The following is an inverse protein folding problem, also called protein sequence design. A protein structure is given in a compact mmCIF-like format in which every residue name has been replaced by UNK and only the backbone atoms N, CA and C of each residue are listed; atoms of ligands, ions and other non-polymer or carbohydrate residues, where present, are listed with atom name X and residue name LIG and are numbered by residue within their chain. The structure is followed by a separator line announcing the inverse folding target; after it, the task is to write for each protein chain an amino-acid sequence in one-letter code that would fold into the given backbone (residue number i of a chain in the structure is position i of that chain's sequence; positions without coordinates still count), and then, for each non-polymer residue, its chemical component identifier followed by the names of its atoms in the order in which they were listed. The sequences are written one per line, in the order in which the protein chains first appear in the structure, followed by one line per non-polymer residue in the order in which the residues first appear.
data_IF_466553630254
#
_entry.id   IF_466553630254
#
_cell.length_a   1.000
_cell.length_b   1.000
_cell.length_c   1.000
_cell.angle_alpha   90.00
_cell.angle_beta   90.00
_cell.angle_gamma   90.00
#
_symmetry.space_group_name_H-M   'P 1'
#
loop_
_entity.id
_entity.type
_entity.pdbx_description
1 polymer ?
#
# COMPACT_ATOMS: atom_id res chain seq x y z
N UNK A 1 -20.77 22.35 4.96
CA UNK A 1 -19.81 21.46 4.67
C UNK A 1 -18.47 21.79 5.68
N UNK A 2 -18.14 21.12 6.58
CA UNK A 2 -16.52 21.34 7.44
C UNK A 2 -16.13 20.92 6.62
N UNK A 3 -14.71 21.43 5.90
CA UNK A 3 -13.12 21.02 5.23
C UNK A 3 -12.99 20.00 6.68
N UNK A 4 -13.12 19.11 6.28
CA UNK A 4 -12.28 18.15 7.66
C UNK A 4 -10.94 18.60 7.50
N UNK A 5 -10.28 19.22 8.46
CA UNK A 5 -9.08 19.99 8.05
C UNK A 5 -8.00 18.77 8.02
N UNK A 6 -7.26 18.74 6.76
CA UNK A 6 -6.12 17.54 6.22
C UNK A 6 -5.28 17.46 8.03
N UNK A 7 -5.41 15.85 8.10
CA UNK A 7 -4.33 15.54 8.72
C UNK A 7 -2.82 15.59 8.26
N UNK A 8 -1.78 16.48 8.56
CA UNK A 8 -0.43 17.05 7.93
C UNK A 8 0.60 15.70 8.57
N UNK A 9 0.33 15.10 9.98
CA UNK A 9 0.74 14.34 10.33
C UNK A 9 0.73 12.93 9.33
N UNK A 10 -0.63 12.53 9.05
CA UNK A 10 -0.75 11.57 8.04
C UNK A 10 0.25 11.79 6.89
N UNK A 11 0.22 12.79 6.31
CA UNK A 11 0.92 13.13 5.21
C UNK A 11 2.37 13.01 5.39
N UNK A 12 3.18 13.64 6.14
CA UNK A 12 3.81 13.28 6.34
C UNK A 12 4.47 12.22 6.33
N UNK A 13 3.98 10.92 7.53
CA UNK A 13 4.16 9.30 7.21
C UNK A 13 4.00 8.54 5.68
N UNK A 14 3.08 9.06 5.21
CA UNK A 14 3.09 8.62 4.01
C UNK A 14 4.12 9.37 2.96
N UNK A 15 4.65 10.61 3.06
CA UNK A 15 6.01 10.82 2.39
C UNK A 15 7.52 9.98 2.89
N UNK A 16 7.56 9.66 3.74
CA UNK A 16 8.57 8.77 4.54
C UNK A 16 8.56 7.06 3.61
N UNK A 17 7.18 6.67 4.16
CA UNK A 17 6.60 5.41 3.92
C UNK A 17 6.72 5.07 2.33
N UNK A 18 6.34 6.65 1.82
CA UNK A 18 6.53 6.21 -0.25
C UNK A 18 8.04 6.35 -0.40
N UNK A 19 8.75 6.92 0.08
CA UNK A 19 10.58 6.95 -0.24
C UNK A 19 11.44 5.48 0.79
N UNK A 20 10.62 5.16 1.34
CA UNK A 20 11.20 3.49 1.82
C UNK A 20 10.84 3.18 0.56
N UNK A 21 9.88 2.68 -0.01
CA UNK A 21 9.38 1.94 -0.86
C UNK A 21 10.27 1.91 -2.35
N UNK A 22 10.62 3.74 -2.77
CA UNK A 22 11.27 3.75 -3.56
C UNK A 22 12.53 3.15 -4.10
N UNK A 23 13.63 3.79 -2.14
CA UNK A 23 14.81 3.20 -1.65
C UNK A 23 15.08 1.42 -1.78
N UNK A 24 14.07 0.94 -1.03
CA UNK A 24 13.58 -0.50 -0.77
C UNK A 24 13.79 -0.76 -2.33
N UNK A 25 12.59 -0.56 -3.00
CA UNK A 25 13.15 -1.31 -4.64
C UNK A 25 14.47 -1.01 -5.36
N UNK A 26 15.17 0.28 -5.19
CA UNK A 26 16.38 0.57 -6.02
C UNK A 26 17.42 -0.43 -5.32
N UNK A 27 17.94 -0.64 -4.10
CA UNK A 27 18.75 -1.44 -3.32
C UNK A 27 18.21 -3.11 -3.29
N UNK A 28 16.97 -3.57 -3.26
CA UNK A 28 16.78 -4.49 -3.53
C UNK A 28 17.60 -5.85 -4.79
N UNK A 29 17.61 -4.73 -5.86
CA UNK A 29 18.51 -5.69 -6.83
C UNK A 29 20.13 -6.01 -6.53
N UNK A 30 20.33 -5.53 -5.40
CA UNK A 30 21.95 -5.83 -4.55
C UNK A 30 21.96 -6.44 -3.60
N UNK A 31 20.74 -6.66 -2.66
CA UNK A 31 21.40 -7.14 -1.12
C UNK A 31 22.04 -8.73 -1.71
N UNK A 32 21.89 -9.07 -2.37
CA UNK A 32 22.96 -10.71 -1.91
C UNK A 32 23.98 -10.53 -2.53
N UNK A 33 24.82 -9.07 -2.44
CA UNK A 33 26.28 -9.03 -2.53
C UNK A 33 26.53 -7.85 -1.26
N UNK A 34 25.86 -7.17 -0.63
CA UNK A 34 26.09 -6.47 0.29
C UNK A 34 25.29 -6.66 1.56
N UNK A 35 25.76 -7.19 2.50
CA UNK A 35 25.56 -7.18 3.96
C UNK A 35 24.75 -6.08 4.45
N UNK A 36 25.69 -4.78 4.32
CA UNK A 36 24.66 -3.39 5.08
C UNK A 36 23.33 -3.32 4.39
N UNK A 37 23.20 -3.38 2.94
CA UNK A 37 22.19 -2.84 2.34
C UNK A 37 21.45 -4.05 2.62
N UNK A 38 21.43 -4.89 2.69
CA UNK A 38 20.72 -6.32 3.22
C UNK A 38 19.77 -6.16 4.23
N UNK A 39 21.02 -5.73 5.33
CA UNK A 39 20.37 -4.86 6.81
C UNK A 39 19.57 -3.65 6.33
N UNK A 40 19.86 -3.05 5.58
CA UNK A 40 19.07 -1.89 5.55
C UNK A 40 17.40 -2.37 5.14
N UNK A 41 17.49 -3.22 3.80
CA UNK A 41 16.78 -3.65 3.46
C UNK A 41 15.45 -4.58 4.05
N UNK A 42 15.90 -5.62 5.00
CA UNK A 42 15.59 -6.09 6.06
C UNK A 42 14.76 -5.38 6.92
N UNK A 43 15.28 -4.28 7.87
CA UNK A 43 14.53 -3.52 8.57
C UNK A 43 13.35 -2.69 7.84
N UNK A 44 13.87 -2.37 6.27
CA UNK A 44 12.95 -1.28 5.85
C UNK A 44 11.44 -2.39 5.37
N UNK A 45 11.44 -3.38 4.56
CA UNK A 45 10.88 -4.47 4.39
C UNK A 45 9.37 -5.06 5.33
N UNK A 46 10.33 -5.26 6.80
CA UNK A 46 10.05 -5.90 7.82
C UNK A 46 8.08 -5.36 8.28
N UNK A 47 8.58 -3.84 7.77
CA UNK A 47 6.91 -2.95 8.49
C UNK A 47 6.60 -2.21 7.01
N UNK A 48 7.26 -1.76 6.10
CA UNK A 48 6.56 -0.50 5.08
C UNK A 48 5.77 -0.59 4.46
N UNK A 49 5.40 -1.88 4.17
CA UNK A 49 4.35 -2.66 3.41
C UNK A 49 3.22 -2.51 4.39
N UNK A 50 3.03 -3.58 5.23
CA UNK A 50 2.00 -3.28 6.26
C UNK A 50 1.53 -2.01 6.75
N UNK A 51 2.42 -0.68 6.93
CA UNK A 51 2.20 0.19 7.41
C UNK A 51 1.56 1.28 5.95
N UNK A 52 2.03 0.77 5.12
CA UNK A 52 1.10 1.45 3.79
C UNK A 52 -0.44 0.95 3.83
N UNK A 53 -0.30 -0.49 3.82
CA UNK A 53 -1.60 -0.35 4.08
C UNK A 53 -2.58 0.24 5.42
N UNK A 54 -1.86 -0.46 6.57
CA UNK A 54 -2.38 0.49 7.81
C UNK A 54 -2.98 1.76 7.63
N UNK A 55 -2.05 2.69 6.92
CA UNK A 55 -2.49 4.20 6.37
C UNK A 55 -3.55 3.70 5.67
N UNK A 56 -3.79 3.15 4.63
CA UNK A 56 -4.97 2.91 3.41
C UNK A 56 -5.58 2.89 4.27
N UNK A 57 -5.88 1.71 5.17
CA UNK A 57 -6.93 1.53 5.87
C UNK A 57 -7.85 2.22 6.48
N UNK A 58 -6.93 3.71 7.48
CA UNK A 58 -7.07 4.54 8.06
C UNK A 58 -8.11 5.50 7.76
N UNK A 59 -7.59 6.18 6.22
CA UNK A 59 -8.21 6.70 5.31
C UNK A 59 -9.63 6.49 4.66
N UNK A 60 -9.91 4.85 4.66
CA UNK A 60 -10.51 4.41 3.79
C UNK A 60 -12.44 4.88 4.71
N UNK A 61 -13.29 4.66 4.21
CA UNK A 61 -14.34 4.74 4.55
C UNK A 61 -15.18 2.91 4.23
N UNK A 62 -16.03 2.49 5.16
CA UNK A 62 -17.08 1.78 4.76
C UNK A 62 -17.79 1.74 3.72
N UNK A 63 -18.28 2.60 3.43
CA UNK A 63 -19.46 2.83 2.53
C UNK A 63 -18.97 2.56 1.29
N UNK A 64 -19.74 2.27 0.24
CA UNK A 64 -19.67 2.15 -1.27
C UNK A 64 -20.46 3.03 -1.87
N UNK A 65 -21.05 3.95 -1.58
CA UNK A 65 -21.61 4.99 -2.11
C UNK A 65 -21.42 5.83 -3.48
N UNK A 66 -21.82 6.55 -4.33
CA UNK A 66 -21.63 6.79 -5.63
C UNK A 66 -20.76 7.82 -5.95
N UNK A 67 -20.34 8.23 -4.92
CA UNK A 67 -19.44 9.44 -4.41
C UNK A 67 -18.26 8.78 -4.35
N UNK A 68 -18.27 7.40 -3.67
CA UNK A 68 -16.80 6.80 -3.32
C UNK A 68 -16.69 5.78 -4.40
N UNK A 69 -17.52 5.48 -5.37
CA UNK A 69 -17.63 4.27 -5.99
C UNK A 69 -16.93 4.81 -7.24
N UNK A 70 -17.55 6.04 -7.58
CA UNK A 70 -16.66 6.92 -8.35
C UNK A 70 -15.37 7.49 -8.27
N UNK A 71 -15.19 7.91 -6.71
CA UNK A 71 -13.54 8.07 -6.49
C UNK A 71 -12.46 7.12 -6.58
N UNK A 72 -13.13 5.79 -6.46
CA UNK A 72 -12.40 4.62 -6.43
C UNK A 72 -12.21 4.28 -7.62
N UNK A 73 -13.22 4.12 -8.81
CA UNK A 73 -12.81 3.92 -10.23
C UNK A 73 -11.72 5.29 -10.95
N UNK A 74 -11.68 6.57 -10.53
CA UNK A 74 -11.20 7.61 -10.97
C UNK A 74 -9.77 7.27 -10.45
N UNK A 75 -9.19 7.00 -8.70
CA UNK A 75 -8.06 7.19 -7.95
C UNK A 75 -7.80 5.73 -8.18
N UNK A 76 -7.93 4.44 -8.25
CA UNK A 76 -7.23 3.30 -7.87
C UNK A 76 -7.49 2.31 -9.67
N UNK A 77 -8.88 2.09 -10.33
CA UNK A 77 -9.09 1.47 -10.78
C UNK A 77 -8.58 2.12 -12.61
N UNK A 78 -8.81 3.17 -13.03
CA UNK A 78 -8.27 4.19 -13.64
C UNK A 78 -6.05 4.39 -13.88
N UNK A 79 -6.00 4.87 -12.80
CA UNK A 79 -4.66 4.65 -12.37
C UNK A 79 -4.01 3.34 -13.03
N UNK A 80 -4.65 2.42 -11.93
CA UNK A 80 -4.07 0.82 -11.94
C UNK A 80 -3.86 0.38 -13.73
N UNK A 81 -5.39 0.58 -14.20
CA UNK A 81 -5.27 -0.23 -15.83
C UNK A 81 -3.80 0.72 -16.55
N UNK A 82 -4.36 1.85 -16.59
CA UNK A 82 -3.20 2.82 -17.28
C UNK A 82 -1.99 2.82 -17.21
N UNK A 83 -1.77 2.58 -16.00
CA UNK A 83 0.28 2.15 -15.74
C UNK A 83 0.46 0.62 -16.01
N UNK A 84 -0.36 0.13 -16.31
CA UNK A 84 -0.58 -1.46 -16.51
C UNK A 84 -0.08 -1.76 -17.78
N UNK A 85 -0.92 -0.51 -19.01
CA UNK A 85 -0.40 -0.89 -20.27
C UNK A 85 1.02 0.15 -20.41
N UNK A 86 0.72 0.97 -19.73
CA UNK A 86 2.37 1.55 -19.90
C UNK A 86 3.70 0.67 -19.54
N UNK A 87 3.50 0.09 -18.08
CA UNK A 87 4.41 -0.75 -18.32
C UNK A 87 4.70 -1.58 -19.34
N UNK A 88 3.56 -2.61 -19.37
CA UNK A 88 3.82 -3.95 -20.56
C UNK A 88 4.20 -3.24 -21.76
N UNK A 89 3.86 -2.16 -22.24
CA UNK A 89 4.10 -0.99 -23.52
C UNK A 89 6.32 -0.60 -23.23
N UNK A 90 6.49 -0.29 -22.01
CA UNK A 90 7.48 -0.47 -22.11
C UNK A 90 8.20 -1.22 -22.16
N UNK A 91 7.94 -2.14 -21.56
CA UNK A 91 8.91 -3.54 -21.41
C UNK A 91 8.37 -4.43 -22.66
N UNK A 92 7.80 -4.21 -23.47
CA UNK A 92 7.73 -5.03 -25.02
C UNK A 92 8.50 -4.07 -26.11
N UNK A 93 8.72 -2.59 -25.85
CA UNK A 93 9.69 -1.96 -26.17
C UNK A 93 11.20 -1.80 -26.19
N UNK A 94 11.32 -2.29 -24.90
CA UNK A 94 12.56 -2.48 -24.29
C UNK A 94 13.18 -3.46 -24.44
N UNK A 95 12.46 -4.78 -24.14
CA UNK A 95 12.84 -6.44 -24.49
C UNK A 95 12.18 -6.67 -25.53
N UNK A 96 11.14 -6.50 -26.42
CA UNK A 96 10.47 -7.07 -27.42
C UNK A 96 9.49 -8.17 -27.26
N UNK A 97 9.35 -8.19 -25.87
CA UNK A 97 8.21 -8.87 -25.31
C UNK A 97 6.94 -8.39 -23.96
N UNK A 98 6.39 -9.14 -24.12
CA UNK A 98 5.00 -8.49 -22.65
C UNK A 98 6.07 -9.36 -21.34
N UNK A 99 5.61 -8.83 -20.19
CA UNK A 99 6.47 -8.81 -19.16
C UNK A 99 6.18 -10.57 -18.48
N UNK A 100 6.92 -10.75 -17.38
CA UNK A 100 6.15 -12.46 -16.60
C UNK A 100 5.25 -12.27 -16.28
N UNK A 101 4.76 -11.29 -15.58
CA UNK A 101 3.50 -10.75 -14.81
C UNK A 101 2.10 -10.95 -15.57
N UNK A 102 1.95 -10.39 -17.58
CA UNK A 102 1.26 -10.57 -18.10
C UNK A 102 1.05 -12.11 -18.31
N UNK A 103 2.26 -13.18 -18.74
CA UNK A 103 1.10 -14.31 -18.84
C UNK A 103 1.01 -15.23 -16.79
N UNK A 104 1.18 -14.56 -15.84
CA UNK A 104 0.63 -14.88 -14.88
C UNK A 104 -0.73 -13.98 -14.46
N UNK A 105 -1.08 -13.40 -15.18
CA UNK A 105 -2.74 -12.46 -14.89
C UNK A 105 -2.07 -11.68 -13.53
N UNK A 106 -0.96 -11.50 -13.49
CA UNK A 106 -0.65 -10.57 -12.14
C UNK A 106 -0.35 -8.92 -12.30
N UNK A 107 -0.52 -8.61 -11.29
CA UNK A 107 -0.92 -6.74 -11.98
C UNK A 107 1.07 -6.52 -11.98
N UNK A 108 1.53 -5.63 -13.26
CA UNK A 108 2.94 -5.51 -13.65
C UNK A 108 3.68 -5.05 -11.92
N UNK A 109 5.00 -5.71 -11.71
CA UNK A 109 5.83 -5.83 -10.29
C UNK A 109 5.09 -4.79 -9.39
N UNK A 110 5.03 -3.58 -9.28
CA UNK A 110 4.67 -2.90 -7.97
C UNK A 110 3.20 -2.32 -8.14
N UNK A 111 2.28 -2.77 -9.55
CA UNK A 111 0.95 -2.24 -9.42
C UNK A 111 0.27 -3.43 -8.53
N UNK A 112 0.79 -4.55 -7.98
CA UNK A 112 -0.18 -5.14 -7.22
C UNK A 112 -0.35 -4.59 -6.17
N UNK A 113 -0.21 -3.22 -5.23
CA UNK A 113 -0.68 -2.54 -4.22
C UNK A 113 -1.36 -1.92 -4.79
N UNK A 114 -2.09 -1.80 -5.90
CA UNK A 114 -3.22 -0.44 -6.24
C UNK A 114 -4.14 -2.10 -6.55
N UNK A 115 -4.01 -3.21 -6.99
CA UNK A 115 -5.25 -4.03 -7.28
C UNK A 115 -5.53 -4.67 -5.72
N UNK A 116 -4.32 -5.35 -5.28
CA UNK A 116 -4.60 -5.19 -3.42
C UNK A 116 -5.73 -4.40 -3.11
N UNK A 117 -5.50 -2.62 -2.70
CA UNK A 117 -6.40 -1.63 -2.28
C UNK A 117 -7.24 -1.69 -2.96
N UNK A 118 -8.01 -1.82 -4.59
CA UNK A 118 -9.00 -1.83 -5.15
C UNK A 118 -10.02 -3.00 -4.51
N UNK A 119 -9.15 -4.49 -4.03
CA UNK A 119 -9.83 -5.42 -3.24
C UNK A 119 -10.19 -5.11 -1.86
N UNK A 120 -9.54 -4.45 -1.56
CA UNK A 120 -9.72 -4.24 0.28
C UNK A 120 -10.81 -3.36 0.12
N UNK A 121 -10.76 -2.32 -0.60
CA UNK A 121 -12.02 -1.16 0.06
C UNK A 121 -13.35 -1.89 -1.02
N UNK A 122 -13.56 -2.98 -1.69
CA UNK A 122 -14.47 -3.83 -2.39
C UNK A 122 -15.12 -4.65 -1.03
N UNK A 123 -13.91 -5.37 -0.35
CA UNK A 123 -14.12 -6.30 0.88
C UNK A 123 -14.12 -5.68 2.30
N UNK A 124 -14.11 -3.93 2.27
CA UNK A 124 -14.12 -3.56 3.47
C UNK A 124 -15.17 -3.00 3.99
N UNK A 125 -16.84 -2.96 3.22
CA UNK A 125 -18.03 -2.60 3.39
C UNK A 125 -18.69 -4.28 4.44
N UNK A 126 -18.25 -5.25 3.48
CA UNK A 126 -18.28 -6.38 4.35
C UNK A 126 -18.11 -6.70 5.61
N UNK A 127 -16.72 -6.48 5.55
CA UNK A 127 -15.69 -6.67 6.58
C UNK A 127 -16.38 -6.20 7.94
N UNK A 128 -16.60 -4.68 7.84
CA UNK A 128 -16.97 -3.77 8.67
C UNK A 128 -18.08 -4.18 8.97
N UNK A 129 -18.96 -5.39 8.89
CA UNK A 129 -20.16 -5.99 9.77
C UNK A 129 -19.96 -7.27 10.41
N UNK A 130 -18.53 -7.17 10.40
CA UNK A 130 -17.85 -8.46 11.44
C UNK A 130 -17.62 -7.62 12.68
N UNK A 131 -17.91 -9.62 13.76
CA UNK A 131 -17.40 -8.69 14.82
C UNK A 131 -16.13 -8.59 15.03
N UNK A 132 -15.11 -9.75 14.71
CA UNK A 132 -13.60 -9.65 14.86
C UNK A 132 -13.17 -9.81 13.24
N UNK A 133 -13.11 -8.57 12.59
CA UNK A 133 -12.81 -8.71 11.24
C UNK A 133 -11.13 -8.91 11.03
N UNK A 134 -10.79 -8.52 11.93
CA UNK A 134 -8.94 -8.53 11.81
C UNK A 134 -8.72 -9.82 12.10
N UNK A 135 -9.38 -10.63 13.25
CA UNK A 135 -8.92 -11.88 13.38
C UNK A 135 -9.46 -12.57 12.12
N UNK A 136 -10.69 -12.40 11.54
CA UNK A 136 -11.02 -13.24 10.61
C UNK A 136 -10.29 -13.04 9.10
N UNK A 137 -9.93 -11.92 9.17
CA UNK A 137 -8.48 -11.91 7.85
C UNK A 137 -7.24 -12.09 8.40
N UNK A 138 -6.70 -12.40 9.37
CA UNK A 138 -5.50 -12.92 10.36
C UNK A 138 -5.69 -14.85 9.56
N UNK A 139 -7.17 -15.02 10.01
CA UNK A 139 -7.41 -16.54 9.83
C UNK A 139 -7.49 -16.62 8.33
N UNK A 140 -7.93 -16.27 7.20
CA UNK A 140 -8.27 -15.98 6.03
C UNK A 140 -6.33 -16.20 4.85
N UNK A 141 -5.35 -15.17 5.61
CA UNK A 141 -4.56 -15.06 5.38
C UNK A 141 -3.92 -16.01 5.29
N UNK A 142 -3.80 -16.67 6.98
CA UNK A 142 -3.31 -17.86 7.04
C UNK A 142 -3.71 -19.23 6.39
N UNK A 143 -4.92 -19.39 6.13
CA UNK A 143 -5.36 -20.49 5.24
C UNK A 143 -4.47 -20.29 3.87
N UNK A 144 -4.54 -18.85 2.89
CA UNK A 144 -4.25 -18.69 2.05
C UNK A 144 -2.63 -19.16 1.99
N UNK A 145 -1.64 -18.94 2.81
CA UNK A 145 -0.60 -19.27 2.75
C UNK A 145 -0.27 -20.88 2.35
N UNK A 146 -1.21 -21.38 2.68
CA UNK A 146 -0.85 -22.77 2.30
C UNK A 146 -1.47 -23.25 0.69
N UNK A 147 -2.10 -22.36 -0.11
CA UNK A 147 -2.12 -22.06 -1.27
C UNK A 147 -1.05 -22.00 -2.47
N UNK A 148 -0.77 -23.10 -2.98
CA UNK A 148 0.59 -22.06 -4.53
C UNK A 148 -0.42 -21.63 -4.78
N UNK A 149 -1.54 -22.40 -5.70
CA UNK A 149 -2.43 -21.12 -7.01
C UNK A 149 -2.95 -19.80 -6.24
N UNK A 150 -2.88 -19.22 -4.88
CA UNK A 150 -2.84 -17.80 -4.63
C UNK A 150 -1.55 -16.77 -5.41
N UNK A 151 -0.66 -17.76 -5.72
CA UNK A 151 1.25 -16.41 -5.31
C UNK A 151 0.57 -15.48 -6.68
N UNK A 152 1.22 -15.05 -7.94
CA UNK A 152 0.88 -14.14 -8.51
C UNK A 152 -0.26 -13.92 -8.73
N UNK A 153 -1.22 -14.48 -9.14
CA UNK A 153 -2.31 -14.13 -10.01
C UNK A 153 -3.27 -13.21 -9.11
N UNK A 154 -3.73 -12.27 -10.15
CA UNK A 154 -4.31 -10.69 -9.50
C UNK A 154 -3.83 -10.67 -7.82
N UNK A 155 -2.78 -10.76 -7.61
CA UNK A 155 -1.85 -10.52 -6.42
C UNK A 155 -2.94 -11.23 -4.88
N UNK A 156 -3.21 -12.32 -5.20
CA UNK A 156 -4.43 -12.66 -4.30
C UNK A 156 -3.99 -12.82 -2.95
N UNK A 157 -2.30 -13.38 -3.29
CA UNK A 157 -1.33 -13.60 -1.29
C UNK A 157 -1.16 -12.45 -0.81
N UNK A 158 -0.66 -11.38 -1.85
CA UNK A 158 -0.60 -10.33 -1.08
C UNK A 158 -1.49 -9.56 -0.22
N UNK A 159 -2.77 -9.75 -1.18
CA UNK A 159 -4.00 -9.02 -0.49
C UNK A 159 -4.32 -9.74 0.67
N UNK A 160 -4.45 -10.85 0.47
CA UNK A 160 -4.88 -11.34 2.02
C UNK A 160 -3.99 -11.23 2.72
N UNK A 161 -2.28 -11.19 2.48
CA UNK A 161 -1.45 -11.15 3.48
C UNK A 161 -1.52 -9.52 4.22
N UNK A 162 -1.63 -8.63 3.27
CA UNK A 162 -1.42 -7.11 3.94
C UNK A 162 -3.24 -6.93 4.36
N UNK A 163 -4.33 -7.73 4.07
CA UNK A 163 -5.82 -7.29 4.55
C UNK A 163 -6.04 -6.70 5.96
N UNK A 164 -5.32 -8.23 6.97
CA UNK A 164 -5.20 -7.54 8.55
C UNK A 164 -4.75 -6.12 8.63
N UNK A 165 -3.33 -5.75 8.26
CA UNK A 165 -3.02 -4.61 8.59
C UNK A 165 -4.27 -3.28 8.15
N UNK A 166 -4.59 -3.50 6.49
CA UNK A 166 -6.12 -2.31 6.35
C UNK A 166 -6.97 -1.89 7.25
N UNK A 167 -7.53 -3.36 7.60
CA UNK A 167 -8.91 -3.16 8.77
C UNK A 167 -8.25 -2.73 10.20
N UNK A 168 -7.15 -3.47 10.40
CA UNK A 168 -6.81 -2.87 11.72
C UNK A 168 -6.36 -0.68 11.43
N UNK A 169 -5.86 -0.77 10.32
CA UNK A 169 -5.81 0.68 9.98
C UNK A 169 -7.66 1.61 10.06
N UNK A 170 -8.13 0.79 9.23
CA UNK A 170 -9.64 1.24 9.69
C UNK A 170 -10.45 1.64 10.75
N UNK A 171 -9.89 0.48 11.71
CA UNK A 171 -10.47 0.58 13.24
C UNK A 171 -9.64 1.53 13.75
N UNK A 172 -8.40 1.60 13.71
CA UNK A 172 -7.93 2.70 14.36
C UNK A 172 -7.85 3.87 14.17
N UNK A 173 -8.02 4.13 12.81
CA UNK A 173 -8.20 5.62 12.23
C UNK A 173 -7.42 6.74 12.48
N UNK A 174 -7.12 8.01 11.48
CA UNK A 174 -6.18 8.82 11.77
C UNK A 174 -5.88 9.42 13.29
N UNK A 175 -7.25 9.10 13.87
CA UNK A 175 -6.61 9.79 15.43
C UNK A 175 -5.60 9.55 16.20
N UNK A 176 -5.30 7.70 15.80
CA UNK A 176 -4.57 7.09 16.32
C UNK A 176 -2.54 8.02 16.59
N UNK A 177 -2.40 8.97 15.94
CA UNK A 177 -1.64 10.11 15.75
C UNK A 177 -1.72 11.83 16.19
N UNK A 178 -3.12 11.35 16.39
CA UNK A 178 -2.77 13.02 17.25
C UNK A 178 -2.60 13.51 18.17
N UNK A 179 -2.29 12.93 19.29
CA UNK A 179 -1.42 12.79 20.18
C UNK A 179 -0.93 11.90 20.68
N UNK A 180 0.09 11.59 20.60
CA UNK A 180 1.11 10.44 20.68
C UNK A 180 1.76 10.85 22.11
N UNK A 181 1.65 10.21 23.33
CA UNK A 181 1.68 10.33 24.05
C UNK A 181 2.97 10.42 24.50
N UNK A 182 3.95 10.88 25.57
CA UNK A 182 5.81 10.50 25.66
C UNK A 182 5.74 9.00 26.45
N UNK A 183 5.10 8.55 27.08
CA UNK A 183 5.38 6.81 26.73
C UNK A 183 5.36 6.36 25.62
N UNK A 184 4.54 6.47 24.38
CA UNK A 184 4.77 5.78 23.44
C UNK A 184 6.04 6.20 22.78
N UNK A 185 6.36 7.23 22.66
CA UNK A 185 7.82 7.48 22.40
C UNK A 185 9.20 7.13 22.90
N UNK A 186 8.89 6.49 24.02
CA UNK A 186 9.70 6.27 25.03
C UNK A 186 10.03 4.49 24.87
N UNK A 187 9.03 3.94 24.37
CA UNK A 187 8.76 2.70 24.13
C UNK A 187 8.86 2.54 22.54
N UNK A 188 9.09 3.38 21.86
CA UNK A 188 8.88 3.42 20.13
C UNK A 188 10.51 2.89 19.66
N UNK A 189 10.83 4.06 20.67
CA UNK A 189 12.61 4.39 20.13
C UNK A 189 13.56 2.94 20.40
N UNK A 190 13.14 2.22 21.67
CA UNK A 190 14.06 0.89 21.79
C UNK A 190 13.35 -0.10 21.21
N UNK A 191 12.42 -0.02 20.71
CA UNK A 191 11.81 -0.91 20.20
C UNK A 191 12.27 -1.02 18.23
N UNK A 192 12.15 0.30 17.97
CA UNK A 192 13.15 0.75 16.34
C UNK A 192 14.60 0.03 16.98
N UNK A 193 15.45 0.79 17.87
CA UNK A 193 16.50 0.39 17.91
C UNK A 193 16.57 -1.26 18.02
N UNK A 194 16.08 -2.40 18.81
CA UNK A 194 16.41 -3.74 18.65
C UNK A 194 16.03 -4.26 17.13
N UNK A 195 15.13 -4.14 16.42
CA UNK A 195 14.55 -4.23 15.17
C UNK A 195 15.95 -3.84 14.17
N UNK A 196 16.67 -2.35 14.34
CA UNK A 196 17.62 -2.50 13.50
C UNK A 196 18.87 -3.33 13.69
N UNK A 197 19.20 -3.59 15.04
CA UNK A 197 19.96 -4.24 15.21
C UNK A 197 19.69 -5.77 15.12
N UNK A 198 18.39 -6.17 14.79
CA UNK A 198 18.26 -7.47 14.78
C UNK A 198 17.85 -7.87 13.00
N UNK A 199 17.92 -6.55 12.28
CA UNK A 199 17.98 -6.65 10.99
C UNK A 199 19.50 -6.78 10.78
N UNK A 200 20.13 -6.59 11.08
CA UNK A 200 21.85 -6.93 11.40
C UNK A 200 22.49 -8.08 11.33
N UNK A 201 21.93 -8.33 12.72
CA UNK A 201 22.44 -9.90 13.39
C UNK A 201 21.64 -11.06 12.23
N UNK A 202 20.26 -10.55 11.90
CA UNK A 202 19.38 -11.67 10.83
C UNK A 202 19.96 -11.74 9.56
N UNK A 203 20.75 -10.90 8.88
CA UNK A 203 21.66 -10.61 7.43
C UNK A 203 21.96 -11.58 6.42
N UNK A 204 22.41 -12.78 7.33
CA UNK A 204 22.79 -13.77 6.48
C UNK A 204 21.95 -14.79 6.71
N UNK A 205 20.71 -15.47 7.49
CA UNK A 205 20.32 -16.39 7.68
C UNK A 205 18.51 -16.21 7.39
N UNK A 206 18.61 -15.04 7.28
CA UNK A 206 17.16 -14.60 7.16
C UNK A 206 16.54 -14.83 5.78
N UNK A 207 15.32 -15.73 5.10
CA UNK A 207 15.18 -16.10 4.21
C UNK A 207 14.28 -14.82 3.84
N UNK A 208 14.75 -13.73 2.97
CA UNK A 208 13.73 -12.35 2.69
C UNK A 208 12.35 -12.76 1.77
N UNK A 209 12.54 -14.40 1.20
CA UNK A 209 11.03 -13.94 0.69
C UNK A 209 9.79 -14.33 1.55
N UNK A 210 10.06 -14.47 3.16
CA UNK A 210 8.88 -13.87 3.94
C UNK A 210 8.49 -12.74 3.94
N UNK A 211 8.94 -11.32 3.47
CA UNK A 211 8.47 -10.18 3.55
C UNK A 211 7.47 -9.55 2.05
N UNK A 212 7.63 -10.26 1.07
CA UNK A 212 6.87 -10.40 -0.25
C UNK A 212 5.35 -10.49 0.01
N UNK A 213 5.26 -11.22 1.04
CA UNK A 213 3.95 -11.64 1.30
C UNK A 213 2.94 -12.58 -0.42
N UNK A 214 4.11 -12.91 -0.79
CA UNK A 214 3.74 -13.49 -2.08
C UNK A 214 3.59 -15.01 -2.60
N UNK A 215 4.79 -15.53 -1.51
CA UNK A 215 5.08 -17.03 -1.24
C UNK A 215 4.49 -17.86 -0.26
N UNK A 216 4.05 -19.17 -0.97
CA UNK A 216 3.51 -19.79 -0.15
C UNK A 216 3.85 -20.17 0.94
N UNK A 217 3.85 -20.95 1.98
CA UNK A 217 4.75 -21.97 3.26
C UNK A 217 5.37 -23.14 2.08
N UNK A 218 4.31 -23.76 1.13
CA UNK A 218 4.74 -24.55 0.47
C UNK A 218 6.47 -23.91 -0.43
N UNK A 219 6.35 -23.07 -0.78
CA UNK A 219 8.01 -22.58 -1.29
C UNK A 219 8.45 -21.68 -0.82
N UNK A 220 8.17 -21.73 0.37
CA UNK A 220 9.14 -21.69 1.55
C UNK A 220 9.76 -22.62 2.25
N UNK A 221 9.10 -24.03 1.78
CA UNK A 221 9.79 -25.08 2.23
C UNK A 221 9.35 -25.23 3.82
N UNK A 222 8.18 -24.37 4.11
CA UNK A 222 7.37 -24.71 5.69
C UNK A 222 5.80 -24.88 5.88
N UNK A 223 5.65 -25.95 4.95
CA UNK A 223 4.36 -25.98 5.23
C UNK A 223 4.00 -26.53 6.00
N UNK A 224 3.98 -26.31 7.28
CA UNK A 224 3.61 -27.08 8.58
C UNK A 224 3.28 -26.27 9.51
N UNK A 225 2.88 -26.24 10.93
CA UNK A 225 2.10 -25.17 12.10
C UNK A 225 3.92 -24.74 12.44
N UNK A 226 5.23 -24.63 12.18
CA UNK A 226 6.14 -24.04 12.58
C UNK A 226 6.17 -22.73 11.62
N UNK A 227 5.64 -22.96 10.56
CA UNK A 227 5.75 -21.85 9.08
C UNK A 227 4.87 -20.92 9.42
N UNK A 228 3.42 -21.59 10.04
CA UNK A 228 2.12 -20.98 10.26
C UNK A 228 2.83 -19.94 11.52
N UNK A 229 3.36 -20.22 12.65
CA UNK A 229 3.59 -19.75 14.20
C UNK A 229 4.70 -18.79 13.17
N UNK A 230 5.83 -19.16 12.21
CA UNK A 230 6.82 -17.71 11.81
C UNK A 230 6.09 -16.77 11.32
N UNK A 231 4.97 -17.30 9.87
CA UNK A 231 4.08 -15.73 9.74
C UNK A 231 2.85 -14.97 10.86
N UNK A 232 2.81 -15.80 11.88
CA UNK A 232 1.84 -14.75 12.78
C UNK A 232 3.27 -13.81 14.17
N UNK A 233 4.19 -14.53 14.09
CA UNK A 233 5.24 -13.60 14.99
C UNK A 233 5.40 -12.59 13.71
N UNK A 234 5.79 -12.98 12.35
CA UNK A 234 5.95 -11.48 11.83
C UNK A 234 4.78 -10.55 11.33
N UNK A 235 3.78 -10.74 11.32
CA UNK A 235 2.34 -10.32 11.59
C UNK A 235 2.35 -9.26 12.86
N UNK A 236 2.97 -9.66 14.01
CA UNK A 236 3.33 -8.97 15.10
C UNK A 236 4.53 -8.30 15.33
N UNK A 237 5.55 -8.80 14.51
CA UNK A 237 6.78 -8.11 14.03
C UNK A 237 6.56 -6.79 13.38
N UNK A 238 5.71 -6.99 12.55
CA UNK A 238 5.55 -5.92 11.38
C UNK A 238 4.96 -5.16 11.98
N UNK A 239 3.66 -5.30 12.77
CA UNK A 239 2.64 -4.16 13.56
C UNK A 239 3.60 -3.09 14.43
N UNK A 240 4.37 -3.96 15.59
CA UNK A 240 4.74 -3.49 16.19
C UNK A 240 6.17 -2.59 16.35
N UNK A 241 6.97 -3.15 15.40
CA UNK A 241 8.24 -1.96 14.14
C UNK A 241 7.39 -1.20 13.65
N UNK A 242 6.34 -1.37 12.70
CA UNK A 242 5.70 -0.76 12.05
C UNK A 242 5.00 0.82 12.98
N UNK A 243 4.30 0.37 13.55
CA UNK A 243 3.43 1.05 14.77
C UNK A 243 4.69 1.87 15.57
N UNK A 244 5.54 1.44 16.24
CA UNK A 244 6.44 2.73 16.61
C UNK A 244 7.40 3.24 15.88
N UNK A 245 7.64 2.71 14.49
CA UNK A 245 8.17 3.88 13.24
C UNK A 245 7.21 5.20 12.80
N UNK A 246 6.04 4.67 13.09
CA UNK A 246 4.72 5.58 12.80
C UNK A 246 4.58 6.80 13.96
N UNK A 247 4.75 6.40 14.86
CA UNK A 247 4.64 6.71 16.13
C UNK A 247 5.80 7.90 16.13
N UNK A 248 7.12 7.68 15.77
CA UNK A 248 8.02 8.32 16.27
C UNK A 248 7.86 9.45 15.08
N UNK A 249 7.64 9.22 13.47
CA UNK A 249 7.61 9.90 12.23
C UNK A 249 6.34 10.97 12.91
N UNK A 250 5.16 10.63 13.67
CA UNK A 250 4.32 11.56 13.78
C UNK A 250 4.23 12.17 15.07
N UNK A 251 5.64 12.62 15.51
CA UNK A 251 6.31 13.17 16.61
C UNK A 251 6.04 14.69 16.21
N UNK A 252 6.38 15.08 15.20
CA UNK A 252 6.72 16.44 14.07
C UNK A 252 5.93 16.49 12.94
N UNK A 253 6.02 17.70 12.65
CA UNK A 253 5.91 17.94 11.52
C UNK A 253 7.16 18.28 10.58
N UNK A 254 7.81 17.64 9.57
CA UNK A 254 8.61 17.33 8.61
C UNK A 254 8.83 18.20 7.54
N UNK A 255 7.47 19.12 7.23
CA UNK A 255 7.63 19.73 6.08
C UNK A 255 6.86 19.10 4.79
N UNK A 256 7.18 17.33 4.91
CA UNK A 256 6.78 16.32 3.55
C UNK A 256 5.32 16.36 3.13
N UNK A 257 4.55 16.82 3.76
CA UNK A 257 3.34 16.65 3.77
C UNK A 257 3.04 16.94 2.30
N UNK A 258 3.39 17.89 1.63
CA UNK A 258 3.46 18.01 0.03
C UNK A 258 3.46 16.52 -0.59
N UNK A 259 4.65 15.98 -0.41
CA UNK A 259 4.88 14.89 -0.78
C UNK A 259 4.45 13.59 -0.75
N UNK A 260 3.54 13.21 0.40
CA UNK A 260 2.81 12.43 1.04
C UNK A 260 1.53 12.79 0.34
N UNK A 261 0.86 14.10 0.15
CA UNK A 261 -0.02 14.14 -0.90
C UNK A 261 -0.42 13.71 -1.71
N UNK A 262 0.92 13.99 -2.80
CA UNK A 262 1.13 13.48 -4.05
C UNK A 262 1.91 12.10 -4.44
N UNK A 263 1.94 10.95 -3.05
CA UNK A 263 2.25 9.90 -2.80
C UNK A 263 2.45 8.65 -3.90
N UNK A 264 0.72 8.86 -4.72
CA UNK A 264 0.36 8.12 -5.62
C UNK A 264 1.02 8.53 -7.01
N UNK A 265 1.10 9.92 -7.40
CA UNK A 265 2.34 9.97 -8.45
C UNK A 265 3.15 8.88 -8.41
N UNK A 266 4.53 9.09 -7.27
CA UNK A 266 5.75 8.85 -6.86
C UNK A 266 5.37 7.43 -7.07
N UNK A 267 4.27 7.10 -6.60
CA UNK A 267 3.99 4.92 -6.42
C UNK A 267 4.08 4.34 -7.93
N UNK A 268 3.26 5.74 -8.52
CA UNK A 268 3.16 4.90 -10.17
C UNK A 268 4.16 5.44 -10.88
N UNK A 269 5.02 6.50 -10.38
CA UNK A 269 6.22 6.50 -11.90
C UNK A 269 7.64 5.86 -11.22
N UNK A 270 8.12 5.90 -10.15
CA UNK A 270 9.10 5.27 -9.66
C UNK A 270 9.47 3.59 -9.86
N UNK A 271 8.90 3.01 -10.43
CA UNK A 271 9.07 1.84 -11.03
C UNK A 271 9.69 2.09 -12.41
N UNK A 272 9.20 2.95 -13.18
CA UNK A 272 9.75 3.49 -14.48
C UNK A 272 10.84 3.63 -14.40
N UNK A 273 10.81 4.83 -13.42
CA UNK A 273 12.57 5.43 -13.26
C UNK A 273 13.20 4.38 -12.98
N UNK A 274 13.17 3.24 -12.00
CA UNK A 274 14.08 2.14 -11.97
C UNK A 274 14.50 1.35 -12.75
N UNK A 275 13.42 1.15 -13.61
CA UNK A 275 13.70 0.59 -15.00
C UNK A 275 14.28 1.08 -16.28
N UNK A 276 14.25 2.55 -16.47
CA UNK A 276 15.48 3.19 -17.47
C UNK A 276 16.75 3.23 -16.56
N UNK A 277 16.89 3.59 -15.04
CA UNK A 277 17.98 3.22 -14.73
C UNK A 277 18.81 2.19 -15.00
N UNK A 278 18.10 1.00 -14.64
CA UNK A 278 18.55 -0.31 -14.98
C UNK A 278 18.86 -0.50 -16.04
N UNK A 279 18.00 -0.14 -17.36
CA UNK A 279 18.33 -0.85 -18.75
C UNK A 279 19.39 0.17 -19.02
N UNK A 280 19.51 1.69 -18.93
CA UNK A 280 20.47 2.12 -18.90
C UNK A 280 22.20 2.16 -18.54
N UNK A 281 22.23 1.30 -17.67
CA UNK A 281 23.78 0.76 -16.66
C UNK A 281 23.93 1.47 -15.81
N UNK A 282 22.82 2.60 -15.44
CA UNK A 282 23.04 3.22 -14.14
C UNK A 282 23.13 3.27 -12.78
N UNK A 283 22.47 2.14 -12.58
CA UNK A 283 22.41 1.28 -11.38
C UNK A 283 23.55 0.70 -11.25
N UNK A 284 23.84 -0.59 -12.37
CA UNK A 284 25.49 -1.22 -12.48
C UNK A 284 26.32 -0.21 -11.53
N UNK A 285 26.43 0.66 -12.58
CA UNK A 285 27.53 1.95 -12.26
C UNK A 285 27.57 2.41 -10.77
N UNK A 286 26.11 3.09 -9.79
CA UNK A 286 26.16 3.05 -8.88
C UNK A 286 26.65 1.71 -7.87
N UNK A 287 26.50 0.54 -7.98
CA UNK A 287 26.70 -0.42 -7.31
C UNK A 287 28.13 -0.78 -7.64
N UNK A 288 28.84 -0.42 -8.70
CA UNK A 288 30.44 -0.55 -8.35
C UNK A 288 31.29 0.34 -7.68
N UNK A 289 30.56 1.33 -7.10
CA UNK A 289 31.08 2.56 -6.11
C UNK A 289 31.41 1.62 -4.92
N UNK A 290 32.51 2.31 -4.21
CA UNK A 290 32.68 1.88 -2.55
C UNK A 290 31.18 1.77 -2.04
N UNK A 291 31.27 0.77 -0.85
CA UNK A 291 30.29 0.72 0.07
C UNK A 291 29.26 2.48 0.19
N UNK A 292 30.45 3.17 0.99
CA UNK A 292 29.60 4.33 1.59
C UNK A 292 29.45 5.06 0.58
N UNK A 293 29.86 4.99 -0.57
CA UNK A 293 29.79 6.11 -1.58
C UNK A 293 28.27 5.37 -2.43
N UNK A 294 28.22 4.38 -2.82
CA UNK A 294 26.82 3.30 -3.26
C UNK A 294 26.00 3.68 -2.36
N UNK A 295 25.98 3.74 -1.34
CA UNK A 295 24.75 3.93 -0.15
C UNK A 295 24.45 5.08 -0.05
N UNK A 296 25.35 6.68 0.06
CA UNK A 296 24.91 7.55 -0.09
C UNK A 296 23.89 8.19 -1.72
N UNK A 297 24.99 7.42 -2.56
CA UNK A 297 23.90 7.79 -4.33
C UNK A 297 22.60 7.04 -4.25
N UNK A 298 22.36 5.95 -3.60
CA UNK A 298 21.40 5.33 -3.59
C UNK A 298 20.24 5.67 -2.83
N UNK A 299 20.32 6.74 -1.77
CA UNK A 299 19.77 7.61 -0.84
C UNK A 299 19.65 9.08 -1.60
N UNK A 300 20.60 9.56 -2.35
CA UNK A 300 20.53 10.81 -3.02
C UNK A 300 19.53 10.12 -4.90
N UNK A 301 19.51 9.35 -5.25
CA UNK A 301 18.72 8.87 -6.40
C UNK A 301 17.34 8.51 -5.95
N UNK A 302 17.35 7.67 -5.01
CA UNK A 302 15.74 7.61 -4.75
C UNK A 302 14.90 8.92 -4.22
N UNK A 303 15.83 10.15 -3.23
CA UNK A 303 15.54 11.11 -3.09
C UNK A 303 15.11 11.80 -4.15
N UNK A 304 15.92 12.27 -5.03
CA UNK A 304 15.26 12.74 -6.38
C UNK A 304 14.17 12.06 -7.23
N UNK A 305 14.18 10.44 -7.59
CA UNK A 305 12.92 10.55 -7.83
C UNK A 305 12.05 10.75 -7.43
N UNK A 306 11.83 10.49 -5.85
CA UNK A 306 10.67 10.85 -5.28
C UNK A 306 10.49 12.11 -5.28
N UNK A 307 11.40 13.45 -5.05
CA UNK A 307 10.72 14.90 -5.52
C UNK A 307 10.65 15.15 -6.68
N UNK A 308 11.12 14.58 -8.23
CA UNK A 308 10.75 14.55 -9.59
C UNK A 308 9.02 14.20 -9.98
N UNK A 309 8.80 12.98 -9.11
CA UNK A 309 7.32 12.39 -9.10
C UNK A 309 6.33 13.08 -8.16
N UNK A 310 6.65 13.46 -7.31
CA UNK A 310 5.76 13.87 -6.17
C UNK A 310 5.59 15.99 -6.58
N UNK A 311 6.62 16.46 -7.66
CA UNK A 311 6.19 17.58 -8.28
C UNK A 311 5.04 18.03 -8.86
N UNK A 312 4.25 19.21 -8.70
CA UNK A 312 3.49 19.68 -9.55
C UNK A 312 2.93 19.49 -10.75
N UNK A 313 4.50 19.31 -11.48
CA UNK A 313 4.17 19.63 -13.24
C UNK A 313 4.00 18.01 -13.46
N UNK A 314 4.67 16.73 -12.58
CA UNK A 314 4.24 15.26 -12.99
C UNK A 314 2.73 14.91 -12.98
N UNK A 315 2.11 15.78 -11.27
CA UNK A 315 0.81 15.70 -11.30
C UNK A 315 -0.08 16.24 -12.33
N UNK A 316 0.38 17.25 -12.97
CA UNK A 316 -0.27 17.81 -13.87
C UNK A 316 0.05 17.06 -15.12
N UNK A 317 0.70 16.88 -15.68
CA UNK A 317 1.16 15.91 -16.85
C UNK A 317 0.34 14.27 -16.67
N UNK A 318 0.66 13.81 -15.56
CA UNK A 318 -0.55 12.47 -15.24
C UNK A 318 -1.57 12.75 -15.61
N UNK A 319 -2.23 13.58 -14.87
CA UNK A 319 -3.63 13.57 -14.80
C UNK A 319 -4.14 14.26 -16.65
N UNK A 320 -3.85 14.90 -17.34
CA UNK A 320 -3.65 15.43 -18.31
C UNK A 320 -3.52 14.41 -19.53
N UNK A 321 -2.66 13.74 -19.43
CA UNK A 321 -1.98 13.14 -20.70
C UNK A 321 -2.32 12.01 -20.37
N UNK A 322 -2.92 11.29 -19.54
CA UNK A 322 -2.77 9.56 -18.83
C UNK A 322 -4.39 9.79 -18.52
N UNK A 323 -4.51 10.06 -16.91
CA UNK A 323 -6.32 10.02 -16.72
C UNK A 323 -7.05 10.65 -16.72
N UNK A 324 -6.81 11.57 -17.34
CA UNK A 324 -8.71 12.37 -18.10
C UNK A 324 -8.72 12.01 -19.09
N UNK A 325 -7.87 11.90 -20.24
CA UNK A 325 -8.54 10.85 -21.21
C UNK A 325 -9.42 9.66 -21.00
N UNK A 326 -9.38 9.19 -20.04
CA UNK A 326 -10.11 7.99 -19.79
C UNK A 326 -11.03 8.06 -18.56
N UNK A 327 -11.81 9.35 -18.29
CA UNK A 327 -12.71 10.30 -17.55
C UNK A 327 -14.42 9.70 -18.47
N UNK A 328 -14.06 9.54 -19.20
CA UNK A 328 -15.00 9.12 -20.04
C UNK A 328 -15.66 7.82 -19.53
N UNK A 329 -14.84 6.89 -18.97
CA UNK A 329 -15.49 5.83 -18.06
C UNK A 329 -15.94 6.01 -17.08
N UNK A 330 -16.46 6.85 -16.70
CA UNK A 330 -17.58 7.38 -15.57
C UNK A 330 -18.44 7.68 -16.13
N UNK A 331 -19.42 7.60 -15.30
CA UNK A 331 -20.93 7.67 -15.75
C UNK A 331 -20.88 9.65 -15.35
N UNK A 332 -21.46 10.20 -15.81
CA UNK A 332 -21.80 11.29 -15.88
C UNK A 332 -22.54 11.07 -15.18
N UNK A 333 -22.56 11.76 -13.33
CA UNK A 333 -23.65 11.92 -12.54
C UNK A 333 -24.43 12.61 -13.62
N UNK A 334 -25.44 12.58 -13.53
CA UNK A 334 -27.28 13.18 -13.99
C UNK A 334 -27.18 14.05 -12.87
N UNK A 335 -27.45 14.95 -13.37
CA UNK A 335 -27.47 16.32 -12.09
C UNK A 335 -28.77 16.08 -11.45
N UNK A 336 -28.57 15.61 -10.42
CA UNK A 336 -30.17 16.02 -9.60
C UNK A 336 -31.31 15.66 -10.29
N UNK A 337 -32.46 14.51 -10.18
CA UNK A 337 -33.49 14.42 -10.33
C UNK A 337 -33.60 13.13 -9.80
N UNK A 338 -33.56 12.38 -8.93
CA UNK A 338 -33.91 11.29 -8.56
C UNK A 338 -35.33 11.56 -7.52
N UNK A 339 -36.45 11.01 -8.63
CA UNK A 339 -37.66 11.45 -8.00
C UNK A 339 -37.33 11.25 -6.88
N UNK A 340 -38.00 11.86 -5.32
CA UNK A 340 -37.90 11.37 -4.08
C UNK A 340 -39.19 10.40 -4.27
N UNK A 341 -38.76 9.06 -3.77
CA UNK A 341 -40.20 7.99 -3.37
C UNK A 341 -41.32 9.10 -2.69
N UNK A 342 -42.40 8.68 -3.56
CA UNK A 342 -43.46 9.51 -3.20
C UNK A 342 -43.63 8.65 -1.58
N UNK A 343 -43.97 9.99 -0.90
CA UNK A 343 -44.93 9.48 0.41
C UNK A 343 -45.80 8.50 0.24
N UNK A 344 -45.71 7.19 1.11
CA UNK A 344 -47.06 6.54 1.27
C UNK A 344 -48.21 7.48 1.34
N UNK A 345 -49.14 7.21 0.37
CA UNK A 345 -50.54 7.68 1.31
C UNK A 345 -51.52 7.10 2.02
N UNK A 346 -50.83 7.70 3.48
CA UNK A 346 -51.67 6.64 4.28
C UNK A 346 -53.22 7.14 3.71
N UNK A 347 -53.76 5.61 3.42
CA UNK A 347 -55.12 5.39 3.66
C UNK A 347 -56.05 5.55 4.80
N UNK A 348 -56.66 6.77 5.43
CA UNK A 348 -57.14 7.07 6.59
C UNK A 348 -58.63 5.50 6.26
N UNK A 349 -58.84 4.53 6.82
CA UNK A 349 -59.90 3.69 7.29
C UNK A 349 -60.49 4.71 8.15
N UNK A 350 -62.13 5.26 7.95
CA UNK A 350 -62.89 5.88 8.31
C UNK A 350 -63.26 4.64 8.50
N UNK A 351 -63.56 4.33 9.76
CA UNK A 351 -64.88 3.44 10.97
C UNK A 351 -65.42 3.85 10.97
N UNK A 352 -66.65 3.45 10.67
CA UNK A 352 -68.23 4.23 10.31
C UNK A 352 -69.12 3.42 12.10
N UNK A 353 -69.34 4.80 12.79
CA UNK A 353 -69.71 4.15 14.00
C UNK A 353 -71.06 3.49 14.03
N UNK A 354 -71.10 1.78 14.53
CA UNK A 354 -72.45 1.59 15.00
C UNK A 354 -73.61 1.97 15.76
N UNK A 355 -74.57 2.46 15.70
CA UNK A 355 -75.13 2.65 16.64
C UNK A 355 -76.85 1.49 16.95
N UNK A 356 -77.33 1.77 17.64
CA UNK A 356 -77.67 1.26 19.06
C UNK A 356 -78.10 -0.40 18.92
#
# INVERSE_FOLDING_TARGET
MSSQSRNLRIDNIKAVLIFLVVFGHLIELHITGDHFLRSVWIFIYSFHMPMFALVSGMLSKASLDDKQSNQLVKNIVIPLFVFEVLYEGIELLLKGSLSVYSGLFAPYWMLWYLMSLLCWRLMLPVFARLQFPVVIAVGLSLLASYSESTGYFLSIARTLSFFPFFLLGWKLGPALFDRTKKRVLLISLPVVAVAIIASFLLKSDFDYRWFYGSYSLNRLGMANMTGTLYQIAQYLASGVIGLACLHLLSRKNWGLATIGQRSIYVFLWHGLALIVLQETGVLNAIFTLDKALTSLTALAVSALIVWLAAHPWCEALTQKLLLKPMSWLLIKQLNGNHPTPSKEVKTETTVAPAEP
#
